data_IF_524330292131
#
_entry.id   IF_524330292131
#
_cell.length_a   1.000
_cell.length_b   1.000
_cell.length_c   1.000
_cell.angle_alpha   90.00
_cell.angle_beta   90.00
_cell.angle_gamma   90.00
#
_symmetry.space_group_name_H-M   'P 1'
#
loop_
_entity.id
_entity.type
_entity.pdbx_description
1 polymer ?
#
# COMPACT_ATOMS: atom_id res chain seq x y z
N UNK A 1 -6.56 -13.97 -6.75
CA UNK A 1 -6.42 -14.32 -8.08
C UNK A 1 -5.77 -13.19 -8.95
N UNK A 2 -4.82 -14.00 -9.39
CA UNK A 2 -3.39 -13.24 -9.15
C UNK A 2 -3.17 -11.67 -9.99
N UNK A 3 -2.73 -10.92 -10.14
CA UNK A 3 -2.34 -9.83 -10.92
C UNK A 3 -2.04 -10.44 -12.10
N UNK A 4 -3.06 -10.42 -13.31
CA UNK A 4 -3.22 -10.60 -14.52
C UNK A 4 -1.95 -9.05 -15.40
N UNK A 5 -1.21 -9.87 -15.64
CA UNK A 5 -0.07 -9.02 -16.69
C UNK A 5 -1.08 -8.79 -17.92
N UNK A 6 -1.79 -7.39 -17.84
CA UNK A 6 -2.46 -6.65 -18.74
C UNK A 6 -0.91 -5.87 -19.67
N UNK A 7 -0.53 -6.01 -20.54
CA UNK A 7 0.49 -5.26 -21.09
C UNK A 7 -0.56 -4.13 -21.03
N UNK A 8 -0.08 -2.93 -20.36
CA UNK A 8 -0.43 -1.65 -20.69
C UNK A 8 0.40 -1.44 -21.42
N UNK A 9 -0.12 -0.53 -22.30
CA UNK A 9 0.24 0.00 -23.52
C UNK A 9 2.12 0.63 -23.76
N UNK A 10 3.08 0.40 -23.54
CA UNK A 10 4.41 0.74 -22.65
C UNK A 10 4.54 2.09 -23.15
N UNK A 11 4.17 3.06 -22.49
CA UNK A 11 4.64 4.19 -22.81
C UNK A 11 6.30 4.28 -22.86
N UNK A 12 6.90 4.26 -24.05
CA UNK A 12 8.41 4.62 -23.81
C UNK A 12 9.19 5.86 -23.17
N UNK A 13 8.32 7.00 -22.95
CA UNK A 13 8.85 7.87 -22.35
C UNK A 13 9.18 7.48 -20.47
N UNK A 14 10.15 7.74 -20.13
CA UNK A 14 10.24 7.24 -18.57
C UNK A 14 9.63 8.77 -17.79
N UNK A 15 8.82 8.42 -16.99
CA UNK A 15 8.40 9.42 -15.99
C UNK A 15 9.51 10.10 -14.96
N UNK A 16 9.35 11.14 -14.26
CA UNK A 16 10.24 11.48 -13.03
C UNK A 16 10.68 10.34 -11.98
N UNK A 17 9.90 9.56 -11.77
CA UNK A 17 9.94 8.85 -10.76
C UNK A 17 11.05 7.17 -11.46
N UNK A 18 10.82 7.15 -12.60
CA UNK A 18 11.86 6.05 -13.18
C UNK A 18 13.14 6.47 -13.75
N UNK A 19 12.76 7.67 -13.98
CA UNK A 19 14.04 8.70 -14.70
C UNK A 19 14.89 8.60 -13.46
N UNK A 20 14.51 10.08 -12.59
CA UNK A 20 15.75 10.48 -11.54
C UNK A 20 16.61 9.22 -11.38
N UNK A 21 16.00 7.76 -10.15
CA UNK A 21 16.54 6.67 -10.16
C UNK A 21 17.61 6.40 -11.02
N UNK A 22 17.14 5.95 -12.45
CA UNK A 22 18.11 5.71 -13.33
C UNK A 22 19.37 6.87 -13.44
N UNK A 23 19.13 7.62 -13.92
CA UNK A 23 20.31 8.51 -13.99
C UNK A 23 21.10 8.52 -12.55
N UNK A 24 20.70 8.57 -11.47
CA UNK A 24 21.43 8.13 -9.92
C UNK A 24 22.14 6.97 -10.02
N UNK A 25 22.16 5.46 -10.58
CA UNK A 25 22.44 4.58 -10.81
C UNK A 25 23.61 4.55 -12.17
N UNK A 26 23.09 5.21 -13.40
CA UNK A 26 24.20 5.23 -14.51
C UNK A 26 25.63 5.60 -13.96
N UNK A 27 25.36 6.89 -13.30
CA UNK A 27 26.66 7.90 -12.70
C UNK A 27 27.27 6.77 -12.02
N UNK A 28 26.70 6.54 -10.96
CA UNK A 28 27.13 5.58 -10.30
C UNK A 28 28.17 4.16 -10.75
N UNK A 29 27.37 3.94 -12.08
CA UNK A 29 28.03 2.96 -12.27
C UNK A 29 29.17 3.40 -13.19
N UNK A 30 29.53 4.11 -13.62
CA UNK A 30 30.69 5.01 -13.78
C UNK A 30 30.81 4.65 -15.89
N UNK A 31 29.54 4.92 -16.59
CA UNK A 31 29.32 4.06 -17.78
C UNK A 31 29.00 2.68 -18.21
N UNK A 32 29.19 1.78 -17.45
CA UNK A 32 28.79 0.48 -17.25
C UNK A 32 27.20 0.01 -17.66
N UNK A 33 27.43 -0.93 -18.43
CA UNK A 33 26.20 -1.54 -18.77
C UNK A 33 25.00 -1.61 -17.28
N UNK A 34 24.07 -0.94 -16.95
CA UNK A 34 23.25 -0.93 -15.71
C UNK A 34 22.22 -2.64 -15.54
N UNK A 35 21.98 -3.50 -14.78
CA UNK A 35 21.25 -4.28 -15.06
C UNK A 35 19.91 -4.39 -15.70
N UNK A 36 19.42 -5.55 -16.08
CA UNK A 36 18.07 -5.24 -16.14
C UNK A 36 16.67 -4.88 -15.03
N UNK A 37 16.22 -3.79 -15.75
CA UNK A 37 15.30 -2.89 -14.78
C UNK A 37 13.99 -3.78 -15.21
N UNK A 38 13.16 -4.06 -14.12
CA UNK A 38 11.50 -4.15 -14.22
C UNK A 38 11.26 -2.94 -13.59
N UNK A 39 10.18 -1.70 -14.73
CA UNK A 39 9.47 -1.40 -14.10
C UNK A 39 8.13 -1.51 -13.79
N UNK A 40 7.46 -0.91 -12.64
CA UNK A 40 5.89 -1.28 -11.79
C UNK A 40 5.46 0.15 -11.41
N UNK A 41 4.52 0.01 -12.33
CA UNK A 41 3.38 1.09 -12.10
C UNK A 41 2.77 1.05 -10.73
N UNK A 42 2.23 2.05 -10.10
CA UNK A 42 1.07 2.21 -9.40
C UNK A 42 -0.34 2.16 -9.51
N UNK A 43 -1.15 1.18 -8.32
CA UNK A 43 -2.95 1.27 -9.27
C UNK A 43 -3.44 2.13 -8.06
N UNK A 44 -4.75 2.02 -7.90
CA UNK A 44 -5.98 1.99 -6.79
C UNK A 44 -6.06 1.33 -5.87
N UNK A 45 -5.40 0.39 -6.15
CA UNK A 45 -6.09 -0.67 -5.14
C UNK A 45 -5.50 -0.21 -3.22
N UNK A 46 -5.90 -0.92 -2.36
CA UNK A 46 -5.50 -0.56 -1.33
C UNK A 46 -3.87 -0.77 -0.98
N UNK A 47 -3.36 -0.21 -0.04
CA UNK A 47 -1.71 -0.06 0.57
C UNK A 47 -1.68 -1.48 0.83
N UNK A 48 -2.60 -2.44 1.52
CA UNK A 48 -2.26 -3.61 1.82
C UNK A 48 -1.59 -4.86 0.59
N UNK A 49 -2.45 -4.38 -0.61
CA UNK A 49 -2.53 -4.93 -1.89
C UNK A 49 -0.72 -4.71 -2.63
N UNK A 50 -0.55 -3.26 -2.24
CA UNK A 50 1.07 -3.00 -2.91
C UNK A 50 1.75 -3.37 -1.84
N UNK A 51 1.61 -3.42 -0.66
CA UNK A 51 2.70 -4.23 0.42
C UNK A 51 2.63 -6.04 -0.61
N UNK A 52 2.14 -6.57 -0.24
CA UNK A 52 1.83 -7.71 -0.69
C UNK A 52 2.40 -8.12 -2.08
N UNK A 53 2.58 -7.13 -2.87
CA UNK A 53 2.99 -7.03 -4.45
C UNK A 53 4.37 -7.07 -3.77
N UNK A 54 4.95 -6.62 -2.99
CA UNK A 54 6.77 -6.92 -2.53
C UNK A 54 7.02 -7.94 -2.12
N UNK A 55 6.05 -8.35 -1.30
CA UNK A 55 6.07 -9.75 -0.72
C UNK A 55 6.34 -11.03 -2.23
N UNK A 56 5.50 -10.91 -3.04
CA UNK A 56 5.59 -11.27 -4.52
C UNK A 56 6.64 -10.90 -5.16
N UNK A 57 7.26 -10.03 -5.24
CA UNK A 57 8.67 -9.86 -6.15
C UNK A 57 9.76 -10.30 -5.23
N UNK A 58 9.61 -10.44 -4.07
CA UNK A 58 10.95 -11.19 -3.25
C UNK A 58 10.55 -12.67 -3.59
N UNK A 59 8.99 -13.59 -3.76
CA UNK A 59 9.23 -14.93 -3.66
C UNK A 59 10.03 -15.17 -4.96
N UNK A 60 9.58 -14.17 -6.12
CA UNK A 60 9.95 -14.49 -7.41
C UNK A 60 11.80 -14.47 -7.72
N UNK A 61 12.13 -13.38 -7.04
CA UNK A 61 13.37 -13.32 -6.61
C UNK A 61 13.90 -14.12 -6.52
N UNK A 62 13.82 -14.68 -5.40
CA UNK A 62 14.11 -16.03 -4.58
C UNK A 62 13.78 -17.50 -5.37
N UNK A 63 12.60 -17.80 -6.13
CA UNK A 63 12.74 -19.46 -6.76
C UNK A 63 13.33 -18.83 -8.45
N UNK A 64 13.89 -17.54 -8.59
CA UNK A 64 14.37 -17.44 -9.42
C UNK A 64 16.34 -17.41 -9.10
N UNK A 65 16.57 -17.70 -8.14
CA UNK A 65 17.56 -17.66 -7.57
C UNK A 65 18.19 -16.09 -8.13
N UNK A 66 17.63 -14.82 -7.98
CA UNK A 66 18.39 -13.43 -8.41
C UNK A 66 18.54 -12.13 -7.12
N UNK A 67 19.46 -11.72 -7.32
CA UNK A 67 19.67 -10.70 -6.69
C UNK A 67 19.05 -9.47 -6.73
N UNK A 68 18.05 -8.77 -6.36
CA UNK A 68 17.02 -7.75 -6.46
C UNK A 68 17.38 -6.65 -5.74
N UNK A 69 17.94 -5.50 -6.39
CA UNK A 69 17.67 -3.98 -5.39
C UNK A 69 15.99 -3.77 -6.03
N UNK A 70 15.64 -3.02 -4.71
CA UNK A 70 13.90 -2.56 -5.04
C UNK A 70 14.21 -1.49 -4.85
N UNK A 71 13.72 0.17 -6.14
CA UNK A 71 13.13 1.13 -5.82
C UNK A 71 12.32 1.44 -5.37
N UNK A 72 11.89 1.93 -4.00
CA UNK A 72 10.62 2.58 -4.34
C UNK A 72 10.85 3.95 -4.25
N UNK A 73 10.19 4.78 -5.41
CA UNK A 73 10.56 5.83 -5.97
C UNK A 73 9.26 6.54 -5.67
N UNK A 74 9.38 8.06 -5.18
CA UNK A 74 8.24 8.66 -4.86
C UNK A 74 8.44 10.05 -4.12
N UNK A 75 8.15 11.40 -4.30
CA UNK A 75 8.32 12.37 -3.46
C UNK A 75 7.30 12.09 -1.99
N UNK A 76 7.62 12.75 -1.03
CA UNK A 76 7.26 13.15 0.52
C UNK A 76 5.87 13.87 -0.11
N UNK A 77 5.49 14.99 1.00
CA UNK A 77 4.59 15.88 0.86
C UNK A 77 4.94 16.47 -0.19
N UNK A 78 4.01 16.98 -1.01
CA UNK A 78 4.24 18.58 -1.67
C UNK A 78 3.73 19.67 -0.87
N UNK A 79 3.35 19.43 0.04
CA UNK A 79 2.93 21.02 0.66
C UNK A 79 3.43 21.48 1.84
N UNK A 80 4.89 21.50 1.78
CA UNK A 80 5.70 22.17 3.08
C UNK A 80 5.78 23.46 2.85
N UNK A 81 5.45 24.07 2.15
CA UNK A 81 5.50 25.65 2.21
C UNK A 81 4.50 26.54 1.23
N UNK A 82 3.87 27.67 1.86
CA UNK A 82 2.61 28.89 1.39
C UNK A 82 2.93 28.86 -0.25
N UNK A 83 4.43 29.54 -0.27
CA UNK A 83 4.66 29.89 -1.57
C UNK A 83 5.67 28.73 -2.01
N UNK A 84 5.38 27.62 -1.75
CA UNK A 84 5.77 26.23 -2.79
C UNK A 84 4.48 26.27 -3.80
N UNK A 85 4.76 25.01 -4.91
CA UNK A 85 3.76 24.93 -6.11
C UNK A 85 2.79 24.64 -5.67
N UNK A 86 2.98 23.93 -4.32
CA UNK A 86 1.18 23.11 -3.91
C UNK A 86 1.22 23.62 -2.79
N UNK A 87 1.37 24.80 -2.22
CA UNK A 87 0.96 25.58 -1.24
C UNK A 87 1.41 24.59 -0.04
N UNK A 88 0.39 24.92 1.06
CA UNK A 88 1.08 24.48 2.51
C UNK A 88 -0.51 23.66 3.21
N UNK A 89 0.07 22.62 3.60
CA UNK A 89 -0.95 22.02 4.97
C UNK A 89 -0.20 21.70 5.79
N UNK A 90 -0.73 21.51 7.25
CA UNK A 90 -0.07 21.09 8.48
C UNK A 90 0.24 19.60 8.31
N UNK A 91 -0.56 19.16 7.59
CA UNK A 91 -0.49 17.37 7.39
C UNK A 91 0.81 17.09 6.12
N UNK A 92 1.66 18.15 5.96
CA UNK A 92 2.61 17.73 5.08
C UNK A 92 3.66 18.06 5.88
N UNK A 93 4.31 18.59 6.42
CA UNK A 93 5.32 18.61 7.45
C UNK A 93 5.61 17.33 8.95
N UNK A 94 3.94 16.84 8.91
CA UNK A 94 3.52 16.00 10.26
C UNK A 94 3.41 14.52 9.38
N UNK A 95 3.29 14.68 8.02
CA UNK A 95 3.38 13.67 7.03
C UNK A 95 4.76 12.98 7.06
N UNK A 96 5.78 14.40 6.33
CA UNK A 96 7.19 14.00 6.27
C UNK A 96 8.04 13.52 7.11
N UNK A 97 7.80 14.11 8.45
CA UNK A 97 8.57 13.59 9.68
C UNK A 97 8.08 12.66 10.15
N UNK A 98 6.86 12.14 10.40
CA UNK A 98 6.61 10.74 10.37
C UNK A 98 6.65 9.36 9.70
N UNK A 99 7.02 9.46 8.09
CA UNK A 99 7.60 8.92 7.21
C UNK A 99 8.61 8.67 7.06
N UNK A 100 9.71 10.08 7.64
CA UNK A 100 11.27 9.20 7.73
C UNK A 100 11.33 8.88 9.04
N UNK A 101 10.80 9.06 10.03
CA UNK A 101 10.99 8.14 11.34
C UNK A 101 10.42 6.95 11.20
N UNK A 102 9.52 6.35 10.89
CA UNK A 102 9.44 5.06 10.40
C UNK A 102 10.03 4.36 9.57
N UNK A 103 10.89 5.15 8.40
CA UNK A 103 11.68 4.67 7.52
C UNK A 103 13.25 4.24 8.05
N UNK A 104 13.42 5.23 9.20
CA UNK A 104 14.86 5.09 9.64
C UNK A 104 14.93 4.43 10.53
N UNK A 105 13.64 3.30 11.37
CA UNK A 105 13.90 2.75 11.91
C UNK A 105 13.76 1.31 11.39
N UNK A 106 12.57 1.47 10.33
CA UNK A 106 12.61 0.17 9.05
C UNK A 106 11.41 -0.21 9.95
N UNK A 107 10.41 0.12 10.77
CA UNK A 107 9.48 -0.48 11.03
C UNK A 107 7.95 0.03 10.15
N UNK A 108 8.06 -1.12 8.87
CA UNK A 108 7.48 -0.82 8.09
C UNK A 108 5.46 -1.83 8.00
N UNK A 109 5.67 -1.85 9.37
CA UNK A 109 4.38 -2.31 10.22
C UNK A 109 3.22 -1.10 10.27
N UNK A 110 4.22 -0.14 10.43
CA UNK A 110 3.36 1.98 10.75
C UNK A 110 2.84 2.20 9.51
N UNK A 111 3.39 1.57 8.31
CA UNK A 111 3.16 2.34 7.02
C UNK A 111 1.08 1.61 7.24
N UNK A 112 0.92 1.06 7.26
CA UNK A 112 -0.41 0.83 7.49
C UNK A 112 -1.45 1.87 8.57
N UNK A 113 -0.76 2.60 9.33
CA UNK A 113 -0.93 3.42 10.09
C UNK A 113 -1.59 4.94 10.06
N UNK A 114 -1.11 5.17 8.46
CA UNK A 114 -1.07 6.32 8.16
C UNK A 114 -2.66 6.38 7.18
N UNK A 115 -3.67 7.18 7.62
CA UNK A 115 -4.59 7.41 7.62
C UNK A 115 -4.76 7.68 5.83
N UNK A 116 -5.63 6.96 5.02
CA UNK A 116 -5.41 7.89 3.90
C UNK A 116 -6.07 9.37 3.66
N UNK A 117 -6.86 9.78 4.19
CA UNK A 117 -7.01 11.45 4.43
C UNK A 117 -5.82 12.19 4.48
N UNK A 118 -5.17 11.63 6.12
CA UNK A 118 -4.32 12.21 6.05
C UNK A 118 -2.92 12.34 4.82
N UNK A 119 -2.91 10.79 4.22
CA UNK A 119 -1.77 11.24 2.77
C UNK A 119 -2.34 12.09 2.13
N UNK A 120 -3.77 12.36 1.45
CA UNK A 120 -4.24 13.04 0.35
C UNK A 120 -4.30 14.16 0.97
N UNK A 121 -4.15 14.93 2.33
CA UNK A 121 -4.25 16.70 2.35
C UNK A 121 -2.75 16.59 2.96
N UNK A 122 -1.92 15.68 2.79
CA UNK A 122 -0.52 15.65 2.59
C UNK A 122 0.42 15.64 0.99
N UNK A 123 -0.45 15.45 0.29
CA UNK A 123 -0.17 15.63 -1.07
C UNK A 123 0.76 15.18 -1.45
N UNK A 124 1.11 13.65 -0.98
CA UNK A 124 2.24 12.74 -1.53
C UNK A 124 2.32 11.90 -2.23
N UNK A 125 3.23 11.00 -2.86
CA UNK A 125 2.96 10.57 -4.09
C UNK A 125 3.94 9.32 -3.75
N UNK A 126 4.63 8.67 -2.82
CA UNK A 126 5.50 7.94 -2.43
C UNK A 126 4.89 6.99 -1.92
N UNK A 127 4.22 6.83 -0.72
CA UNK A 127 3.22 5.66 0.31
C UNK A 127 3.11 4.55 -0.35
N UNK A 128 2.63 4.39 -1.57
CA UNK A 128 2.48 3.11 -2.44
C UNK A 128 3.65 2.71 -2.63
N UNK A 129 4.68 3.30 -3.54
CA UNK A 129 5.87 2.47 -4.23
C UNK A 129 6.46 2.41 -2.59
N UNK A 130 6.28 2.92 -1.56
CA UNK A 130 7.48 2.61 -0.38
C UNK A 130 6.84 1.40 0.56
N UNK A 131 5.13 0.89 0.33
CA UNK A 131 4.70 0.08 0.64
C UNK A 131 4.93 -1.27 -0.20
N UNK A 132 5.39 -1.04 -1.29
CA UNK A 132 5.65 -2.37 -2.18
C UNK A 132 7.22 -2.76 -2.13
N UNK A 133 8.02 -1.90 -1.39
CA UNK A 133 9.32 -2.19 -1.56
C UNK A 133 9.48 -2.23 0.04
N UNK A 134 8.99 -1.99 1.07
CA UNK A 134 8.97 -2.18 2.59
C UNK A 134 8.16 -3.98 2.29
N UNK A 135 7.52 -4.25 1.67
CA UNK A 135 6.52 -5.56 1.48
C UNK A 135 7.72 -6.41 0.64
N UNK A 136 8.88 -6.41 0.21
CA UNK A 136 9.94 -7.19 0.15
C UNK A 136 10.54 -7.80 1.51
N UNK A 137 10.20 -6.91 2.54
CA UNK A 137 11.34 -7.18 3.79
C UNK A 137 10.35 -8.41 4.52
N UNK A 138 9.04 -8.42 4.26
CA UNK A 138 8.37 -9.01 4.97
C UNK A 138 8.38 -10.54 5.97
N UNK A 139 8.54 -9.92 6.91
CA UNK A 139 8.99 -11.22 7.92
C UNK A 139 10.40 -11.18 8.35
N UNK A 140 11.04 -9.92 7.89
CA UNK A 140 12.98 -10.35 7.92
C UNK A 140 13.36 -9.00 8.77
N UNK A 141 14.47 -9.37 9.88
CA UNK A 141 14.76 -8.02 10.04
C UNK A 141 15.53 -7.09 9.26
N UNK A 142 15.70 -5.87 9.39
CA UNK A 142 16.15 -4.62 7.89
C UNK A 142 16.50 -4.07 9.21
N UNK A 143 18.35 -3.86 8.10
CA UNK A 143 18.98 -2.10 8.60
C UNK A 143 18.11 -1.68 7.82
N UNK A 144 17.82 -0.49 8.67
CA UNK A 144 17.44 0.47 8.17
C UNK A 144 18.60 2.21 7.89
N UNK A 145 18.70 2.66 7.36
CA UNK A 145 19.57 4.04 7.54
C UNK A 145 18.74 5.18 6.26
N UNK A 146 18.84 6.20 7.68
CA UNK A 146 18.60 7.44 6.98
C UNK A 146 19.18 8.11 6.57
N UNK A 147 19.66 8.59 5.23
CA UNK A 147 20.78 9.27 4.67
C UNK A 147 20.30 10.95 4.27
N UNK A 148 19.22 11.17 4.07
CA UNK A 148 19.28 12.43 3.89
C UNK A 148 17.02 12.80 3.43
N UNK A 149 16.91 13.90 4.18
CA UNK A 149 15.67 14.45 4.15
C UNK A 149 15.61 16.28 3.68
N UNK A 150 15.19 16.79 2.55
CA UNK A 150 15.35 17.68 2.68
C UNK A 150 13.85 18.78 1.84
N UNK A 151 13.89 19.60 2.05
CA UNK A 151 12.48 20.19 1.73
C UNK A 151 12.46 21.50 0.80
N UNK A 152 13.46 21.71 0.06
CA UNK A 152 13.65 23.07 -0.58
C UNK A 152 12.50 24.02 -1.43
N UNK A 153 12.03 23.26 -2.06
CA UNK A 153 11.36 23.91 -2.99
C UNK A 153 9.18 23.76 -2.69
N UNK A 154 9.50 23.38 -1.39
CA UNK A 154 7.94 22.94 -0.81
C UNK A 154 7.47 21.64 -0.71
N UNK A 155 8.65 20.92 -1.19
CA UNK A 155 8.14 19.04 -1.56
C UNK A 155 9.26 18.27 -0.89
N UNK A 156 8.49 17.58 -0.23
CA UNK A 156 10.15 16.84 0.70
C UNK A 156 10.35 15.87 -0.08
N UNK A 157 11.90 15.40 -0.32
CA UNK A 157 12.74 14.68 -0.62
C UNK A 157 13.00 13.72 0.47
N UNK A 158 13.07 12.36 0.90
CA UNK A 158 13.90 11.58 1.58
C UNK A 158 14.63 10.47 0.85
N UNK A 159 15.82 9.98 1.36
CA UNK A 159 16.53 9.22 1.01
C UNK A 159 17.09 8.34 1.67
N UNK A 160 16.46 6.93 1.75
CA UNK A 160 16.77 5.74 2.74
C UNK A 160 17.27 4.46 1.87
N UNK A 161 18.20 3.71 3.02
CA UNK A 161 18.37 2.54 2.30
C UNK A 161 18.27 1.68 3.31
N UNK A 162 18.28 -0.01 2.95
CA UNK A 162 17.62 -0.97 3.72
C UNK A 162 18.36 -2.22 3.53
N UNK A 163 18.88 -2.86 4.48
CA UNK A 163 19.35 -4.42 4.09
C UNK A 163 18.69 -5.59 4.57
N UNK A 164 18.19 -6.56 3.90
CA UNK A 164 17.92 -7.62 4.84
C UNK A 164 18.51 -8.15 6.18
N UNK A 165 18.24 -8.56 7.56
CA UNK A 165 18.59 -9.39 8.26
C UNK A 165 18.06 -10.56 8.02
N UNK A 166 18.06 -11.11 9.35
CA UNK A 166 17.59 -12.69 9.74
C UNK A 166 15.96 -12.46 9.61
N UNK A 167 15.61 -14.12 9.46
CA UNK A 167 13.86 -13.72 9.87
C UNK A 167 13.32 -13.50 11.21
N UNK A 168 12.38 -12.84 11.07
CA UNK A 168 11.64 -12.58 12.16
C UNK A 168 10.21 -12.63 12.32
N UNK A 169 9.64 -13.12 12.72
CA UNK A 169 8.21 -13.68 12.25
C UNK A 169 7.54 -12.54 12.92
N UNK A 170 8.34 -11.70 14.37
CA UNK A 170 7.38 -10.42 14.40
C UNK A 170 7.04 -9.07 13.86
N UNK A 171 7.60 -9.60 12.23
CA UNK A 171 7.57 -8.66 11.68
C UNK A 171 7.15 -8.99 10.17
N UNK A 172 6.01 -10.55 10.58
CA UNK A 172 4.96 -10.56 9.35
C UNK A 172 4.00 -9.61 9.25
N UNK A 173 4.45 -8.48 8.94
CA UNK A 173 3.28 -7.32 8.77
C UNK A 173 1.87 -7.49 8.24
N UNK A 174 2.28 -8.28 6.86
CA UNK A 174 1.12 -8.67 6.22
C UNK A 174 0.03 -9.50 6.84
N UNK A 175 0.60 -10.21 7.48
CA UNK A 175 -0.40 -11.61 8.22
C UNK A 175 -0.68 -11.18 9.69
N UNK A 176 -0.37 -9.80 10.28
CA UNK A 176 -0.46 -9.33 11.21
C UNK A 176 -1.98 -7.91 11.00
N UNK A 177 -1.77 -7.38 9.78
CA UNK A 177 -2.55 -6.57 9.19
C UNK A 177 -3.82 -7.41 8.77
N UNK A 178 -4.13 -8.50 8.46
CA UNK A 178 -4.85 -9.13 7.76
C UNK A 178 -5.29 -9.68 9.21
N UNK A 179 -4.77 -10.35 9.74
CA UNK A 179 -5.35 -10.64 11.42
C UNK A 179 -6.66 -9.48 11.85
N UNK A 180 -5.98 -8.28 12.10
CA UNK A 180 -6.61 -7.16 12.84
C UNK A 180 -7.89 -6.95 11.54
N UNK A 181 -7.41 -6.97 10.62
CA UNK A 181 -9.20 -6.76 9.90
C UNK A 181 -10.23 -7.86 9.55
N UNK A 182 -9.40 -9.00 10.32
CA UNK A 182 -10.81 -10.28 10.07
C UNK A 182 -11.18 -9.60 11.57
N UNK A 183 -10.42 -9.28 12.99
CA UNK A 183 -10.79 -9.22 13.99
C UNK A 183 -11.87 -7.95 13.97
N UNK A 184 -11.84 -6.91 13.18
CA UNK A 184 -12.80 -5.81 13.08
C UNK A 184 -14.25 -6.24 11.98
N UNK A 185 -13.46 -6.89 11.50
CA UNK A 185 -14.62 -7.17 10.45
C UNK A 185 -15.47 -8.34 11.43
N UNK A 186 -15.24 -9.25 11.86
CA UNK A 186 -16.28 -10.16 12.78
C UNK A 186 -16.55 -9.57 14.01
N UNK A 187 -15.82 -8.63 14.37
CA UNK A 187 -16.74 -7.34 15.43
C UNK A 187 -17.93 -7.01 14.93
N UNK A 188 -18.00 -6.18 13.49
CA UNK A 188 -18.89 -5.42 13.05
C UNK A 188 -20.12 -6.83 12.77
N UNK A 189 -19.65 -7.63 12.38
CA UNK A 189 -20.83 -8.85 12.32
C UNK A 189 -20.92 -9.20 13.74
N UNK A 190 -20.26 -9.47 14.44
CA UNK A 190 -21.36 -9.47 15.75
C UNK A 190 -22.53 -7.90 16.03
N UNK A 191 -22.00 -7.14 16.11
CA UNK A 191 -22.78 -6.33 15.88
C UNK A 191 -24.24 -5.73 14.99
N UNK A 192 -24.42 -6.55 14.05
CA UNK A 192 -25.21 -6.55 13.06
C UNK A 192 -26.71 -6.49 13.78
N UNK A 193 -27.46 -5.49 12.96
CA UNK A 193 -29.06 -5.90 13.46
C UNK A 193 -29.40 -7.09 12.06
N UNK A 194 -31.06 -7.04 12.35
CA UNK A 194 -31.08 -8.29 11.46
C UNK A 194 -31.70 -7.73 10.38
N UNK A 195 -31.76 -6.58 10.03
CA UNK A 195 -31.63 -6.19 8.55
C UNK A 195 -30.26 -6.33 7.90
N UNK A 196 -28.75 -5.94 8.27
CA UNK A 196 -27.20 -6.25 7.57
C UNK A 196 -27.24 -7.47 7.90
N UNK A 197 -27.94 -7.95 8.33
CA UNK A 197 -27.24 -9.69 8.61
C UNK A 197 -28.06 -10.14 7.24
N UNK A 198 -29.38 -9.74 7.24
CA UNK A 198 -30.44 -10.44 5.63
C UNK A 198 -29.40 -9.86 4.66
N UNK A 199 -29.26 -8.80 4.12
CA UNK A 199 -28.82 -8.02 3.22
C UNK A 199 -27.06 -9.03 3.20
N UNK A 200 -26.50 -9.47 3.73
CA UNK A 200 -25.32 -9.69 3.98
C UNK A 200 -25.10 -10.83 3.31
N UNK A 201 -26.24 -11.98 3.89
CA UNK A 201 -26.56 -13.08 3.25
C UNK A 201 -27.11 -13.29 2.13
N UNK A 202 -28.24 -12.34 1.41
CA UNK A 202 -28.01 -12.06 0.43
C UNK A 202 -27.08 -11.84 -1.09
N UNK A 203 -26.16 -11.09 -0.36
CA UNK A 203 -24.92 -10.56 -1.07
C UNK A 203 -23.78 -11.97 -1.36
N UNK A 204 -23.70 -12.54 0.06
CA UNK A 204 -22.47 -13.48 0.33
C UNK A 204 -22.79 -14.66 -0.79
N UNK A 205 -23.90 -15.26 -0.10
CA UNK A 205 -24.41 -16.36 -1.36
C UNK A 205 -24.96 -16.15 -2.66
N UNK A 206 -24.86 -14.96 -3.12
CA UNK A 206 -25.32 -14.50 -4.66
C UNK A 206 -23.70 -14.54 -5.57
N UNK A 207 -22.87 -14.19 -4.09
CA UNK A 207 -21.13 -14.15 -4.61
C UNK A 207 -20.71 -15.78 -4.89
N UNK A 208 -21.03 -16.65 -3.98
CA UNK A 208 -20.68 -17.83 -3.40
C UNK A 208 -20.86 -18.58 -4.53
N UNK A 209 -22.57 -18.30 -4.35
CA UNK A 209 -23.26 -19.40 -5.30
C UNK A 209 -24.07 -18.91 -6.61
N UNK A 210 -23.44 -17.87 -7.04
CA UNK A 210 -24.51 -17.54 -8.15
C UNK A 210 -25.93 -17.74 -8.28
N UNK A 211 -26.40 -17.31 -7.04
CA UNK A 211 -27.99 -17.46 -6.74
C UNK A 211 -28.33 -16.72 -5.56
N UNK A 212 -29.49 -16.02 -5.79
CA UNK A 212 -30.29 -15.24 -4.24
C UNK A 212 -30.54 -16.25 -3.32
N UNK A 213 -29.99 -15.60 -2.12
CA UNK A 213 -29.96 -16.65 -1.14
C UNK A 213 -31.92 -17.09 -0.60
N UNK A 214 -31.73 -18.03 -0.20
CA UNK A 214 -33.29 -18.26 0.73
C UNK A 214 -33.82 -17.39 1.65
N UNK A 215 -34.69 -17.14 1.75
CA UNK A 215 -35.36 -16.22 3.04
C UNK A 215 -35.41 -16.74 4.31
N UNK A 216 -34.52 -16.44 5.37
CA UNK A 216 -34.56 -17.39 6.66
C UNK A 216 -36.12 -17.61 6.79
N UNK A 217 -36.39 -18.63 8.20
CA UNK A 217 -37.39 -18.56 8.94
C UNK A 217 -36.44 -17.58 10.17
N UNK A 218 -38.02 -17.53 10.66
CA UNK A 218 -38.35 -16.78 11.91
C UNK A 218 -37.86 -15.10 11.80
N UNK A 219 -37.76 -14.42 10.98
CA UNK A 219 -37.60 -12.97 10.85
C UNK A 219 -38.37 -12.11 11.43
N UNK A 220 -37.93 -11.14 12.01
CA UNK A 220 -39.09 -10.24 12.63
C UNK A 220 -39.66 -9.65 11.79
N UNK A 221 -40.76 -9.18 12.62
CA UNK A 221 -42.00 -8.47 11.55
C UNK A 221 -41.66 -7.76 10.75
N UNK A 222 -41.06 -6.43 10.95
CA UNK A 222 -40.32 -5.24 10.04
C UNK A 222 -39.91 -5.85 9.05
N UNK A 223 -39.01 -7.35 8.84
CA UNK A 223 -38.93 -7.42 7.66
C UNK A 223 -39.68 -8.23 6.59
N UNK A 224 -40.65 -8.61 6.81
CA UNK A 224 -41.70 -9.25 6.34
C UNK A 224 -43.18 -9.21 6.11
N UNK A 225 -43.67 -7.65 7.06
CA UNK A 225 -44.89 -6.92 6.87
C UNK A 225 -44.81 -6.09 5.66
N UNK A 226 -43.94 -5.31 5.34
CA UNK A 226 -44.10 -5.15 4.04
C UNK A 226 -42.48 -5.07 2.92
N UNK A 227 -43.25 -4.72 1.92
CA UNK A 227 -42.06 -4.71 0.63
C UNK A 227 -41.99 -3.57 0.52
N UNK A 228 -39.92 -3.40 0.84
CA UNK A 228 -39.54 -1.87 0.76
C UNK A 228 -38.41 -2.00 -0.10
N UNK A 229 -37.67 -0.94 -0.60
CA UNK A 229 -36.54 -1.50 -1.71
C UNK A 229 -35.38 -0.95 -1.16
N UNK A 230 -34.81 -1.21 -1.07
CA UNK A 230 -33.30 -1.37 0.01
C UNK A 230 -31.92 -0.97 -0.83
N UNK A 231 -31.41 0.22 -0.65
CA UNK A 231 -29.91 0.67 -1.36
C UNK A 231 -29.03 -0.42 -0.79
N UNK A 232 -27.87 -0.80 -1.08
CA UNK A 232 -27.08 -1.83 -0.58
C UNK A 232 -25.71 -1.00 -0.98
N UNK A 233 -24.60 -0.08 -0.10
CA UNK A 233 -23.46 0.39 -0.65
C UNK A 233 -22.64 0.07 -0.06
#
# INVERSE_FOLDING_TARGET
KGYTQRAVSFDPALDHATMIPLYFLREAYGGAPLPPIVRIGLSGFPLLQHYRLGMLIRGAADALGRRVCVVGSGDLSHKLKSDGPYGFAAEGPAYDKRIMDVMGRGDFGELFDFDDAFCDKAGECGHRSFAIMAGCFDGLEVRAEKLSYEGPFGVGYGVCTFAPGEEDAGRRFYELRMGKEREALDARKAGEDEFVRLARLGVETYVKMGRPAKMPEGLPPELTGAKAGVFVS
#
